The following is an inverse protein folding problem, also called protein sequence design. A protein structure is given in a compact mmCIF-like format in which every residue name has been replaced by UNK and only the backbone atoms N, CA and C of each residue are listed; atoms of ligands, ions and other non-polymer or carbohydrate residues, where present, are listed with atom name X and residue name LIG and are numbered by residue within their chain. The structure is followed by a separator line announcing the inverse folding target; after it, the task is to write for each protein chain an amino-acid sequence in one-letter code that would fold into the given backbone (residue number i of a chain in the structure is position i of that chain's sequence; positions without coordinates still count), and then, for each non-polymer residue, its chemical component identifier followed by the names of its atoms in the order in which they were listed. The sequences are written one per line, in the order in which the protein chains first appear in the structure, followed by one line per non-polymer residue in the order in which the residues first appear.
data_IF_505037947493
#
_entry.id   IF_505037947493
#
_cell.length_a   1.000
_cell.length_b   1.000
_cell.length_c   1.000
_cell.angle_alpha   90.00
_cell.angle_beta   90.00
_cell.angle_gamma   90.00
#
_symmetry.space_group_name_H-M   'P 1'
#
loop_
_entity.id
_entity.type
_entity.pdbx_description
1 polymer ?
#
# COMPACT_ATOMS: atom_id res chain seq x y z
N UNK A 1 48.16 23.23 -7.68
CA UNK A 1 46.58 24.07 -8.60
C UNK A 1 45.64 22.93 -9.34
N UNK A 2 45.20 22.06 -8.41
CA UNK A 2 43.90 21.42 -9.06
C UNK A 2 42.87 21.30 -7.61
N UNK A 3 42.59 21.49 -6.71
CA UNK A 3 41.55 22.04 -6.32
C UNK A 3 40.27 22.15 -7.25
N UNK A 4 39.33 21.54 -7.38
CA UNK A 4 37.52 21.49 -7.77
C UNK A 4 37.13 20.84 -8.74
N UNK A 5 36.73 19.68 -8.25
CA UNK A 5 35.59 18.77 -9.05
C UNK A 5 34.90 17.48 -7.89
N UNK A 6 35.05 18.25 -7.02
CA UNK A 6 34.07 16.83 -5.87
C UNK A 6 33.25 17.73 -4.99
N UNK A 7 32.75 19.43 -5.21
CA UNK A 7 31.50 20.08 -4.90
C UNK A 7 30.32 19.76 -5.16
N UNK A 8 29.73 18.99 -6.44
CA UNK A 8 28.75 18.76 -7.25
C UNK A 8 28.07 17.71 -6.25
N UNK A 9 28.46 16.59 -6.05
CA UNK A 9 27.94 16.02 -6.12
C UNK A 9 27.06 15.30 -4.23
N UNK A 10 27.79 15.86 -3.54
CA UNK A 10 27.08 16.40 -1.97
C UNK A 10 26.58 17.60 -1.74
N UNK A 11 25.98 18.24 -3.00
CA UNK A 11 25.30 19.35 -2.74
C UNK A 11 23.71 19.13 -3.22
N UNK A 12 23.62 18.00 -4.36
CA UNK A 12 22.58 17.33 -4.88
C UNK A 12 21.99 15.83 -3.73
N UNK A 13 22.99 15.46 -3.12
CA UNK A 13 22.41 14.73 -1.90
C UNK A 13 22.39 15.04 -0.66
N UNK A 14 22.55 16.25 -0.35
CA UNK A 14 22.19 16.80 1.11
C UNK A 14 20.56 17.41 0.65
N UNK A 15 20.32 18.27 -0.22
CA UNK A 15 19.60 18.99 -0.18
C UNK A 15 17.57 18.09 -0.90
N UNK A 16 18.31 17.16 -1.20
CA UNK A 16 17.10 16.17 -0.88
C UNK A 16 17.14 15.15 -0.01
N UNK A 17 17.70 14.89 0.93
CA UNK A 17 17.80 14.28 2.51
C UNK A 17 17.05 16.12 3.63
N UNK A 18 17.63 16.69 3.32
CA UNK A 18 17.18 18.12 3.64
C UNK A 18 15.69 18.53 3.93
N UNK A 19 15.39 18.56 2.66
CA UNK A 19 13.40 18.76 2.21
C UNK A 19 12.81 17.63 3.01
N UNK A 20 12.92 16.55 2.60
CA UNK A 20 11.86 15.44 2.99
C UNK A 20 12.19 15.22 4.68
N UNK A 21 13.21 15.92 5.23
CA UNK A 21 13.43 15.49 6.93
C UNK A 21 12.42 16.88 7.50
N UNK A 22 12.65 17.92 6.85
CA UNK A 22 12.20 19.35 7.44
C UNK A 22 10.58 19.04 6.82
N UNK A 23 9.77 18.35 6.44
CA UNK A 23 8.49 18.98 6.12
C UNK A 23 7.80 17.82 6.92
N UNK A 24 8.27 16.91 7.98
CA UNK A 24 7.66 16.06 8.64
C UNK A 24 7.92 16.13 10.08
N UNK A 25 8.44 17.39 10.44
CA UNK A 25 8.90 18.35 12.19
C UNK A 25 7.82 19.16 12.35
N UNK A 26 6.56 19.47 11.60
CA UNK A 26 5.86 20.39 12.13
C UNK A 26 4.36 19.85 11.83
N UNK A 27 3.63 18.58 12.59
CA UNK A 27 2.30 18.70 13.07
C UNK A 27 2.38 17.47 13.71
N UNK A 28 2.15 17.29 14.86
CA UNK A 28 1.71 16.37 15.70
C UNK A 28 2.21 15.09 16.35
N UNK A 29 3.00 15.40 17.29
CA UNK A 29 3.29 14.37 18.23
C UNK A 29 1.91 14.05 19.03
N UNK A 30 1.64 13.35 18.61
CA UNK A 30 0.91 12.11 19.90
C UNK A 30 1.09 10.39 19.53
N UNK A 31 1.96 9.95 20.03
CA UNK A 31 2.25 8.68 20.34
C UNK A 31 1.97 9.12 22.04
N UNK A 32 1.34 7.67 22.62
CA UNK A 32 1.93 6.63 23.00
C UNK A 32 0.88 5.03 22.40
N UNK A 33 1.35 4.48 22.18
CA UNK A 33 0.86 3.05 22.26
C UNK A 33 -0.08 2.22 22.90
N UNK A 34 -0.59 1.52 22.01
CA UNK A 34 -1.47 -0.05 22.89
C UNK A 34 -3.33 0.64 22.03
N UNK A 35 -3.62 -0.74 21.43
CA UNK A 35 -5.19 -1.09 21.36
C UNK A 35 -4.90 -1.50 22.86
N UNK A 36 -6.34 -1.03 23.67
CA UNK A 36 -7.55 -2.04 23.61
C UNK A 36 -8.88 -0.71 23.69
N UNK A 37 -9.68 -1.14 22.97
CA UNK A 37 -11.26 -1.01 23.53
C UNK A 37 -11.58 0.65 23.69
N UNK A 38 -12.55 0.89 22.52
CA UNK A 38 -14.12 1.82 22.63
C UNK A 38 -13.78 3.01 23.80
N UNK A 39 -13.82 4.16 23.03
CA UNK A 39 -14.68 5.16 23.61
C UNK A 39 -14.49 6.42 22.86
N UNK A 40 -15.67 7.28 21.92
CA UNK A 40 -15.59 8.10 20.97
C UNK A 40 -15.66 7.94 19.29
N UNK A 41 -14.67 6.42 18.91
CA UNK A 41 -14.81 6.06 17.76
C UNK A 41 -15.98 6.23 16.82
N UNK A 42 -15.95 6.40 15.94
CA UNK A 42 -16.54 6.54 14.43
C UNK A 42 -16.40 4.65 14.58
N UNK A 43 -17.89 4.34 14.29
CA UNK A 43 -18.60 2.44 14.82
C UNK A 43 -17.68 1.99 13.59
N UNK A 44 -16.81 0.99 14.10
CA UNK A 44 -15.94 0.44 12.85
C UNK A 44 -16.27 -0.82 12.52
N UNK A 45 -16.99 -1.26 11.39
CA UNK A 45 -17.85 -2.26 11.33
C UNK A 45 -16.64 -3.33 9.85
N UNK A 46 -16.01 -4.15 10.57
CA UNK A 46 -15.19 -5.12 9.89
C UNK A 46 -15.91 -5.75 8.66
N UNK A 47 -16.04 -5.57 7.44
CA UNK A 47 -15.84 -6.82 6.54
C UNK A 47 -15.23 -7.94 6.05
N UNK A 48 -14.31 -7.63 6.03
CA UNK A 48 -13.37 -8.50 5.55
C UNK A 48 -11.85 -8.31 5.49
N UNK A 49 -11.28 -9.54 6.04
CA UNK A 49 -9.98 -9.68 6.60
C UNK A 49 -9.08 -10.51 5.55
N UNK A 50 -8.34 -10.16 4.57
CA UNK A 50 -7.24 -10.87 3.83
C UNK A 50 -6.23 -11.29 4.86
N UNK A 51 -6.26 -13.25 4.40
CA UNK A 51 -4.99 -13.74 5.09
C UNK A 51 -3.32 -13.65 4.68
N UNK A 52 -3.29 -12.91 3.14
CA UNK A 52 -2.12 -12.54 2.63
C UNK A 52 -0.68 -11.64 3.56
N UNK A 53 -1.56 -10.90 4.36
CA UNK A 53 -0.99 -9.94 4.56
C UNK A 53 0.38 -9.69 5.48
N UNK A 54 0.08 -10.87 6.20
CA UNK A 54 1.82 -11.35 6.82
C UNK A 54 2.59 -11.92 6.03
N UNK A 55 2.75 -12.89 4.90
CA UNK A 55 3.76 -13.24 3.88
C UNK A 55 4.07 -12.09 2.83
N UNK A 56 3.08 -11.21 2.55
CA UNK A 56 3.71 -9.71 2.04
C UNK A 56 4.13 -9.18 2.89
N UNK A 57 3.68 -8.69 3.86
CA UNK A 57 4.92 -7.80 5.10
C UNK A 57 6.33 -8.62 5.00
N UNK A 58 5.98 -10.13 5.29
CA UNK A 58 7.80 -10.41 5.18
C UNK A 58 8.31 -10.30 3.60
N UNK A 59 7.93 -10.17 2.35
CA UNK A 59 8.12 -9.95 1.13
C UNK A 59 8.84 -8.29 1.40
N UNK A 60 7.60 -7.24 1.73
CA UNK A 60 8.39 -6.18 1.79
C UNK A 60 9.52 -6.12 2.72
N UNK A 61 9.48 -6.87 3.78
CA UNK A 61 10.89 -6.74 4.52
C UNK A 61 12.16 -7.01 4.14
N UNK A 62 11.96 -8.24 3.41
CA UNK A 62 13.14 -9.22 3.07
C UNK A 62 13.59 -8.37 2.22
N UNK A 63 12.77 -7.40 1.00
CA UNK A 63 13.15 -6.89 -0.09
C UNK A 63 14.21 -5.20 0.63
N UNK A 64 13.55 -4.63 1.61
CA UNK A 64 14.59 -3.89 2.67
C UNK A 64 15.93 -4.47 3.01
N UNK A 65 16.11 -5.86 3.33
CA UNK A 65 17.36 -6.50 3.97
C UNK A 65 18.04 -6.49 2.81
N UNK A 66 17.37 -6.62 1.23
CA UNK A 66 18.54 -7.35 0.10
C UNK A 66 18.91 -5.70 -0.22
N UNK A 67 18.09 -4.69 -0.07
CA UNK A 67 18.50 -3.16 -0.73
C UNK A 67 20.03 -2.74 0.44
N UNK A 68 19.52 -2.86 1.95
CA UNK A 68 20.17 -2.27 2.80
C UNK A 68 21.65 -3.44 2.53
N UNK A 69 21.71 -4.34 2.30
CA UNK A 69 22.95 -4.96 2.14
C UNK A 69 23.70 -4.72 0.77
N UNK A 70 22.86 -4.85 -0.25
CA UNK A 70 23.66 -3.72 -1.79
C UNK A 70 24.13 -2.87 -1.15
N UNK A 71 23.64 -1.41 -0.22
CA UNK A 71 23.92 -0.59 0.22
C UNK A 71 25.17 -0.89 0.74
N UNK A 72 25.11 -1.61 1.71
CA UNK A 72 26.79 -2.08 2.47
C UNK A 72 28.02 -2.70 1.83
N UNK A 73 27.34 -3.18 0.78
CA UNK A 73 28.39 -3.92 0.16
C UNK A 73 28.97 -2.92 -1.28
N UNK A 74 28.35 -1.79 -1.65
CA UNK A 74 28.68 -0.64 -2.03
C UNK A 74 30.10 0.06 -2.04
N UNK A 75 30.23 0.21 -0.57
CA UNK A 75 31.47 0.86 0.28
C UNK A 75 32.42 0.34 -0.24
N UNK A 76 33.17 -0.98 0.02
CA UNK A 76 34.02 -1.85 -0.08
C UNK A 76 34.24 -2.10 -1.82
N UNK A 77 33.49 -2.15 -2.52
CA UNK A 77 33.42 -2.75 -3.49
C UNK A 77 33.74 -1.09 -4.61
N UNK A 78 33.25 -0.30 -4.16
CA UNK A 78 33.91 0.98 -4.10
C UNK A 78 35.53 1.26 -4.07
N UNK A 79 35.52 1.17 -2.95
CA UNK A 79 37.02 1.44 -3.22
C UNK A 79 38.09 0.15 -3.41
N UNK A 80 37.42 -1.08 -3.91
CA UNK A 80 38.08 -1.79 -4.48
C UNK A 80 38.07 -1.50 -5.87
N UNK A 81 37.17 -1.12 -6.33
CA UNK A 81 37.14 -0.53 -7.99
C UNK A 81 38.00 0.75 -7.92
N UNK A 82 38.29 1.16 -7.19
CA UNK A 82 39.17 2.54 -7.33
C UNK A 82 40.59 1.94 -7.19
N UNK A 83 41.13 1.06 -6.77
CA UNK A 83 42.29 0.10 -6.53
C UNK A 83 42.25 -1.02 -8.11
N UNK A 84 41.55 -1.26 -8.76
CA UNK A 84 41.84 -2.51 -9.41
C UNK A 84 41.05 -1.97 -10.82
N UNK A 85 41.76 -3.09 -11.60
CA UNK A 85 40.68 -3.27 -12.92
C UNK A 85 39.69 -3.82 -12.64
N UNK A 86 38.32 -3.13 -13.00
CA UNK A 86 37.53 -3.87 -13.33
C UNK A 86 37.01 -4.82 -14.67
N UNK A 87 36.34 -5.83 -14.79
CA UNK A 87 36.47 -6.63 -15.63
C UNK A 87 34.66 -5.99 -16.47
N UNK A 88 34.61 -6.15 -18.04
CA UNK A 88 33.67 -5.37 -18.22
C UNK A 88 31.83 -6.63 -18.22
N UNK A 89 32.62 -7.67 -17.80
CA UNK A 89 31.58 -8.46 -17.58
C UNK A 89 31.34 -8.66 -16.28
N UNK A 90 31.82 -8.45 -15.09
CA UNK A 90 31.58 -7.86 -14.06
C UNK A 90 30.88 -6.77 -13.85
N UNK A 91 30.91 -6.10 -14.38
CA UNK A 91 30.40 -4.52 -14.82
C UNK A 91 28.77 -4.83 -15.11
N UNK A 92 28.72 -5.97 -16.29
CA UNK A 92 27.61 -6.30 -17.09
C UNK A 92 26.21 -6.61 -15.73
N UNK A 93 27.61 -7.74 -15.47
CA UNK A 93 26.54 -8.77 -14.17
C UNK A 93 26.18 -7.58 -12.84
N UNK A 94 26.85 -6.88 -12.35
CA UNK A 94 26.55 -6.17 -11.42
C UNK A 94 25.21 -4.84 -11.86
N UNK A 95 25.38 -4.25 -12.92
CA UNK A 95 24.22 -3.55 -13.39
C UNK A 95 23.23 -4.35 -13.67
N UNK A 96 23.15 -5.83 -14.08
CA UNK A 96 21.96 -6.68 -14.30
C UNK A 96 21.14 -6.95 -12.86
N UNK A 97 21.77 -7.51 -12.11
CA UNK A 97 21.74 -7.37 -10.63
C UNK A 97 20.64 -6.06 -10.06
N UNK A 98 21.33 -4.93 -10.05
CA UNK A 98 21.03 -3.72 -9.69
C UNK A 98 19.35 -3.58 -10.17
N UNK A 99 19.57 -3.22 -11.49
CA UNK A 99 18.20 -3.51 -12.34
C UNK A 99 17.10 -4.12 -12.24
N UNK A 100 17.77 -5.74 -12.11
CA UNK A 100 16.35 -6.73 -11.51
C UNK A 100 16.30 -6.46 -10.07
N UNK A 101 17.19 -6.29 -9.68
CA UNK A 101 16.53 -5.76 -8.08
C UNK A 101 15.58 -4.34 -7.90
N UNK A 102 15.76 -3.74 -8.92
CA UNK A 102 15.09 -2.44 -8.78
C UNK A 102 13.83 -2.56 -9.54
N UNK A 103 13.71 -3.44 -10.24
CA UNK A 103 12.18 -4.01 -10.98
C UNK A 103 11.40 -4.91 -10.19
N UNK A 104 12.23 -6.07 -9.44
CA UNK A 104 11.76 -6.60 -8.52
C UNK A 104 10.88 -5.89 -7.57
N UNK A 105 11.79 -4.61 -6.86
CA UNK A 105 11.31 -3.89 -5.93
C UNK A 105 9.93 -2.92 -5.66
N UNK A 106 10.21 -2.52 -7.65
CA UNK A 106 9.05 -1.63 -8.13
C UNK A 106 7.74 -2.54 -7.93
N UNK A 107 7.90 -3.65 -8.52
CA UNK A 107 6.98 -4.82 -9.21
C UNK A 107 6.24 -4.93 -7.33
N UNK A 108 6.74 -5.19 -6.41
CA UNK A 108 6.48 -5.34 -5.02
C UNK A 108 6.05 -4.80 -4.44
N UNK A 109 6.30 -3.22 -4.50
CA UNK A 109 5.36 -2.01 -4.15
C UNK A 109 4.23 -1.65 -4.66
N UNK A 110 4.10 -2.10 -6.56
CA UNK A 110 2.93 -1.91 -7.09
C UNK A 110 2.14 -2.53 -6.29
N UNK A 111 2.32 -3.79 -5.94
CA UNK A 111 0.91 -5.05 -5.80
C UNK A 111 1.06 -4.83 -4.22
N UNK A 112 1.58 -4.44 -3.11
CA UNK A 112 1.82 -4.23 -1.51
C UNK A 112 0.95 -2.89 -1.53
N UNK A 113 0.43 -1.95 -2.02
CA UNK A 113 -0.73 -0.75 -2.10
C UNK A 113 -1.41 -1.27 -2.29
N UNK A 114 -1.78 -2.16 -3.40
CA UNK A 114 -3.12 -2.00 -3.91
C UNK A 114 -3.74 -3.99 -3.23
N UNK A 115 -2.79 -4.21 -2.75
CA UNK A 115 -3.23 -5.89 -2.16
C UNK A 115 -3.74 -5.49 -1.15
N UNK A 116 -5.33 -5.86 -0.44
CA UNK A 116 -6.57 -5.35 0.49
C UNK A 116 -6.21 -6.35 1.92
N UNK A 117 -5.11 -6.16 2.39
CA UNK A 117 -5.24 -7.26 3.75
C UNK A 117 -6.47 -6.61 5.12
N UNK A 118 -7.19 -5.61 5.09
CA UNK A 118 -8.57 -5.46 5.51
C UNK A 118 -9.64 -4.48 4.99
N UNK A 119 -10.97 -4.49 4.73
CA UNK A 119 -11.80 -4.00 4.41
C UNK A 119 -13.06 -3.74 5.38
N UNK A 120 -13.05 -2.60 5.86
CA UNK A 120 -13.98 -1.96 6.87
C UNK A 120 -14.92 -0.88 6.72
N UNK A 121 -16.22 -0.61 7.19
CA UNK A 121 -16.95 0.59 7.58
C UNK A 121 -16.54 1.50 8.63
N UNK A 122 -16.17 2.89 8.67
CA UNK A 122 -16.62 4.05 9.64
C UNK A 122 -17.38 4.56 9.46
N UNK A 123 -18.12 4.86 10.60
CA UNK A 123 -18.93 5.82 10.56
C UNK A 123 -18.12 7.46 10.41
N UNK A 124 -18.90 8.44 10.31
CA UNK A 124 -17.87 9.44 10.82
C UNK A 124 -18.73 9.94 11.78
N UNK A 125 -17.17 10.50 12.98
CA UNK A 125 -18.12 11.24 14.16
C UNK A 125 -18.89 11.92 13.60
N UNK A 126 -20.50 12.10 14.08
CA UNK A 126 -21.18 13.52 13.80
C UNK A 126 -22.02 12.94 12.56
N UNK A 127 -22.46 11.83 12.60
CA UNK A 127 -23.41 11.34 12.09
C UNK A 127 -23.34 11.33 10.03
N UNK A 128 -22.11 11.46 10.06
CA UNK A 128 -22.06 11.66 8.58
C UNK A 128 -21.79 10.31 7.64
N UNK A 129 -21.97 10.33 6.72
CA UNK A 129 -21.98 9.13 5.63
C UNK A 129 -21.05 8.29 5.80
N UNK A 130 -20.89 6.88 5.89
CA UNK A 130 -20.21 5.68 6.09
C UNK A 130 -19.08 6.16 5.29
N UNK A 131 -17.51 5.76 5.59
CA UNK A 131 -16.33 5.70 4.90
C UNK A 131 -16.03 4.35 4.68
N UNK A 132 -15.54 4.02 4.07
CA UNK A 132 -14.94 2.57 3.45
C UNK A 132 -13.32 3.18 3.67
N UNK A 133 -13.22 1.54 4.34
CA UNK A 133 -11.71 2.05 4.79
C UNK A 133 -10.87 0.81 4.33
N UNK A 134 -9.71 0.70 3.23
CA UNK A 134 -8.84 -0.15 2.62
C UNK A 134 -7.51 0.36 3.69
N UNK A 135 -7.22 -1.48 4.16
CA UNK A 135 -5.97 -1.39 4.87
C UNK A 135 -5.25 -2.17 3.84
N UNK A 136 -4.32 -1.55 3.58
CA UNK A 136 -2.81 -2.18 2.99
C UNK A 136 -1.73 -1.76 3.46
N UNK A 137 -0.75 -2.38 2.72
CA UNK A 137 0.91 -2.07 2.97
C UNK A 137 1.52 -1.06 2.01
N UNK A 138 2.26 -0.13 2.81
CA UNK A 138 2.86 0.78 2.17
C UNK A 138 4.45 -0.02 1.88
N UNK A 139 5.10 1.15 1.22
CA UNK A 139 6.48 0.50 0.70
C UNK A 139 7.08 0.02 1.94
N UNK A 140 7.50 0.06 3.08
CA UNK A 140 7.96 -0.20 4.13
C UNK A 140 7.32 -1.93 4.77
N UNK A 141 6.73 -1.99 4.53
CA UNK A 141 5.69 -3.37 5.39
C UNK A 141 4.67 -2.99 6.79
N UNK A 142 5.02 -1.59 6.66
CA UNK A 142 3.83 -0.89 7.75
C UNK A 142 2.05 -1.11 7.22
N UNK A 143 1.14 -0.74 7.78
CA UNK A 143 -0.61 -1.00 7.26
C UNK A 143 -0.46 0.62 7.09
N UNK A 144 -1.30 0.64 6.17
CA UNK A 144 -2.00 2.54 5.79
C UNK A 144 -3.31 1.96 5.62
N UNK A 145 -3.68 2.77 6.41
CA UNK A 145 -5.58 2.40 6.37
C UNK A 145 -5.91 4.09 5.39
N UNK A 146 -6.73 3.58 4.10
CA UNK A 146 -6.98 4.30 3.27
C UNK A 146 -8.63 4.57 3.42
N UNK A 147 -9.44 5.98 3.89
CA UNK A 147 -10.50 5.87 3.75
C UNK A 147 -10.87 6.73 2.57
N UNK A 148 -12.01 6.23 1.91
CA UNK A 148 -12.71 6.39 0.35
C UNK A 148 -14.40 6.41 1.02
N UNK A 149 -14.71 7.43 0.37
CA UNK A 149 -15.96 7.70 0.29
C UNK A 149 -17.11 6.56 -0.88
N UNK A 150 -17.91 5.88 -0.25
CA UNK A 150 -18.61 4.55 -1.25
C UNK A 150 -18.81 5.27 -2.70
N UNK A 151 -19.25 6.43 -2.55
CA UNK A 151 -19.72 7.10 -3.62
C UNK A 151 -18.74 7.52 -4.94
N UNK A 152 -17.07 6.85 -4.77
CA UNK A 152 -15.93 6.67 -5.30
C UNK A 152 -15.62 5.26 -6.17
N UNK A 153 -16.28 4.51 -5.04
CA UNK A 153 -15.96 3.13 -5.75
C UNK A 153 -16.70 2.87 -6.59
N UNK A 154 -16.08 2.46 -7.80
CA UNK A 154 -16.51 2.12 -9.10
C UNK A 154 -17.50 0.14 -8.71
N UNK A 155 -18.48 -0.16 -8.62
CA UNK A 155 -18.50 -1.33 -7.83
C UNK A 155 -18.60 -2.62 -8.97
N UNK A 156 -17.43 -2.97 -8.48
CA UNK A 156 -17.01 -4.59 -9.49
C UNK A 156 -18.35 -5.82 -9.94
N UNK A 157 -19.22 -5.43 -9.02
CA UNK A 157 -20.22 -6.74 -8.67
C UNK A 157 -21.92 -5.40 -8.97
N UNK A 158 -21.77 -4.35 -9.60
CA UNK A 158 -22.82 -4.05 -10.22
C UNK A 158 -23.60 -4.73 -11.59
N UNK A 159 -24.56 -4.91 -11.22
CA UNK A 159 -25.49 -5.91 -12.16
C UNK A 159 -25.07 -7.32 -12.61
N UNK A 160 -24.31 -7.46 -11.93
CA UNK A 160 -23.88 -9.73 -12.69
C UNK A 160 -25.00 -10.38 -11.68
N UNK A 161 -25.55 -10.90 -12.44
CA UNK A 161 -26.13 -12.16 -12.46
C UNK A 161 -25.70 -13.39 -11.96
N UNK A 162 -26.81 -14.02 -11.23
CA UNK A 162 -25.98 -15.14 -10.39
C UNK A 162 -24.96 -16.21 -11.14
N UNK A 163 -24.94 -16.67 -12.18
CA UNK A 163 -24.11 -17.18 -12.72
C UNK A 163 -22.51 -16.36 -12.51
N UNK A 164 -22.57 -14.94 -13.29
CA UNK A 164 -21.00 -14.14 -13.54
C UNK A 164 -20.97 -14.05 -11.43
N UNK A 165 -21.65 -14.10 -10.69
CA UNK A 165 -20.93 -13.62 -9.40
C UNK A 165 -20.03 -15.16 -9.09
N UNK A 166 -20.77 -15.93 -9.33
CA UNK A 166 -20.00 -17.39 -9.25
C UNK A 166 -18.69 -17.34 -9.87
N UNK A 167 -18.76 -17.09 -11.62
CA UNK A 167 -17.42 -16.97 -11.63
C UNK A 167 -16.43 -15.73 -11.15
N UNK A 168 -17.07 -15.10 -10.78
CA UNK A 168 -16.29 -14.11 -10.07
C UNK A 168 -15.84 -14.39 -9.06
N UNK A 169 -16.61 -14.96 -7.77
CA UNK A 169 -15.95 -15.54 -7.12
C UNK A 169 -14.97 -16.58 -6.77
N UNK A 170 -15.00 -17.49 -7.77
CA UNK A 170 -14.07 -18.29 -8.61
C UNK A 170 -12.77 -17.67 -8.94
N UNK A 171 -12.53 -16.67 -9.22
CA UNK A 171 -11.85 -15.32 -9.14
C UNK A 171 -10.95 -15.79 -7.97
N UNK A 172 -9.48 -15.47 -7.80
CA UNK A 172 -8.88 -15.48 -6.87
C UNK A 172 -8.76 -14.30 -6.41
N UNK A 173 -8.66 -13.08 -7.24
CA UNK A 173 -8.40 -11.82 -7.10
C UNK A 173 -9.41 -11.09 -7.52
N UNK A 174 -9.82 -10.03 -6.76
CA UNK A 174 -11.01 -9.47 -7.34
C UNK A 174 -10.54 -7.38 -7.35
N UNK A 175 -10.55 -7.39 -8.53
CA UNK A 175 -10.11 -5.53 -8.39
C UNK A 175 -11.22 -4.68 -8.22
N UNK A 176 -10.92 -4.04 -7.88
CA UNK A 176 -11.71 -2.78 -7.11
C UNK A 176 -11.40 -1.44 -7.47
N UNK A 177 -12.13 -0.90 -8.25
CA UNK A 177 -11.78 0.44 -8.84
C UNK A 177 -12.41 1.82 -7.80
N UNK A 178 -11.41 2.65 -7.46
CA UNK A 178 -11.90 3.88 -6.95
C UNK A 178 -11.31 4.68 -7.85
N UNK A 179 -12.40 5.81 -8.18
CA UNK A 179 -12.55 7.19 -9.08
C UNK A 179 -11.50 7.98 -7.93
N UNK A 180 -10.08 8.71 -9.11
CA UNK A 180 -9.07 9.51 -8.52
C UNK A 180 -8.27 8.89 -7.49
N UNK A 181 -8.52 7.44 -7.30
CA UNK A 181 -6.82 6.59 -6.48
C UNK A 181 -6.63 5.48 -7.51
N UNK A 182 -6.37 4.77 -6.49
CA UNK A 182 -5.58 3.43 -7.33
C UNK A 182 -6.69 2.12 -7.02
N UNK A 183 -6.71 1.33 -8.08
CA UNK A 183 -7.27 0.16 -7.86
C UNK A 183 -7.31 -0.57 -7.19
N UNK A 184 -7.62 -1.23 -6.28
CA UNK A 184 -7.37 -2.34 -4.81
C UNK A 184 -7.66 -3.71 -5.32
N UNK A 185 -6.71 -4.65 -4.75
CA UNK A 185 -7.14 -5.80 -5.18
C UNK A 185 -7.65 -6.22 -3.85
N UNK A 186 -8.68 -7.29 -3.84
CA UNK A 186 -9.34 -7.87 -2.46
C UNK A 186 -8.72 -9.73 -3.18
N UNK A 187 -9.16 -10.59 -2.16
CA UNK A 187 -8.86 -11.85 -2.40
C UNK A 187 -10.40 -12.72 -2.12
N UNK A 188 -11.43 -12.75 -2.59
CA UNK A 188 -12.43 -13.62 -2.22
C UNK A 188 -12.40 -14.94 -1.45
N UNK A 189 -11.56 -15.51 -2.53
CA UNK A 189 -11.51 -16.95 -1.92
C UNK A 189 -10.70 -17.64 -0.99
N UNK A 190 -9.47 -16.91 -0.62
CA UNK A 190 -8.86 -17.06 0.60
C UNK A 190 -8.78 -16.20 1.50
N UNK A 191 -9.61 -14.62 1.66
CA UNK A 191 -9.91 -14.20 2.78
C UNK A 191 -11.38 -14.76 3.32
N UNK A 192 -11.23 -13.58 4.51
CA UNK A 192 -11.86 -13.98 5.77
C UNK A 192 -12.88 -13.07 5.74
N UNK A 193 -14.17 -13.23 5.13
CA UNK A 193 -15.13 -12.45 5.04
C UNK A 193 -16.29 -12.54 6.51
N UNK A 194 -15.90 -11.71 7.02
CA UNK A 194 -16.27 -11.10 8.45
C UNK A 194 -18.17 -10.97 8.13
N UNK A 195 -18.22 -9.86 7.54
CA UNK A 195 -19.54 -9.77 7.53
C UNK A 195 -19.83 -9.58 5.55
N UNK A 196 -20.71 -10.79 5.32
CA UNK A 196 -20.63 -10.96 4.02
C UNK A 196 -21.81 -10.42 3.43
N UNK A 197 -22.92 -9.85 3.85
CA UNK A 197 -23.64 -9.56 3.31
C UNK A 197 -23.64 -7.53 3.36
N UNK A 198 -23.24 -6.97 4.39
CA UNK A 198 -22.37 -5.55 4.11
C UNK A 198 -20.96 -5.64 3.07
N UNK A 199 -20.29 -6.59 3.02
CA UNK A 199 -19.34 -6.89 1.99
C UNK A 199 -19.99 -6.69 0.50
N UNK A 200 -20.81 -7.25 0.51
CA UNK A 200 -21.57 -7.84 -0.80
C UNK A 200 -22.83 -6.09 -0.89
N UNK A 201 -22.96 -5.84 -0.60
CA UNK A 201 -23.38 -4.60 -0.70
C UNK A 201 -22.49 -3.33 -0.99
N UNK A 202 -21.48 -3.05 -0.45
CA UNK A 202 -20.44 -2.51 -0.97
C UNK A 202 -19.80 -2.96 -2.44
N UNK A 203 -19.66 -3.99 -2.52
CA UNK A 203 -18.92 -4.32 -3.76
C UNK A 203 -19.80 -4.40 -4.96
N UNK A 204 -21.60 -4.18 -4.42
CA UNK A 204 -22.73 -3.92 -5.50
C UNK A 204 -23.22 -2.61 -5.60
N UNK A 205 -22.34 -1.42 -4.47
CA UNK A 205 -22.76 -0.26 -4.64
C UNK A 205 -24.30 0.32 -4.01
N UNK A 206 -24.61 -0.78 -3.31
CA UNK A 206 -25.84 -0.54 -2.74
C UNK A 206 -26.10 0.30 -1.55
N UNK A 207 -24.56 0.34 -0.52
CA UNK A 207 -24.76 1.16 0.30
C UNK A 207 -25.09 3.10 -0.21
N UNK A 208 -24.62 3.04 -2.00
CA UNK A 208 -24.83 4.69 -2.10
C UNK A 208 -26.47 4.84 -2.34
N UNK A 209 -27.25 3.73 -2.01
CA UNK A 209 -28.82 3.61 -2.41
C UNK A 209 -29.51 4.04 -1.02
N UNK A 210 -29.21 3.53 -0.06
CA UNK A 210 -29.90 3.64 0.79
C UNK A 210 -30.43 4.80 2.16
N UNK A 211 -29.40 6.16 1.11
CA UNK A 211 -29.50 7.21 1.69
C UNK A 211 -30.52 8.09 0.88
N UNK A 212 -31.38 7.83 -0.52
CA UNK A 212 -31.82 8.31 -1.44
C UNK A 212 -33.58 7.64 -0.73
N UNK A 213 -33.40 6.60 0.38
CA UNK A 213 -35.02 6.39 0.30
C UNK A 213 -35.50 6.44 1.47
N UNK A 214 -34.75 7.64 2.54
CA UNK A 214 -35.73 8.28 3.60
C UNK A 214 -35.80 9.70 3.29
N UNK A 215 -36.65 10.04 1.99
CA UNK A 215 -37.47 11.33 2.97
C UNK A 215 -39.01 10.39 2.85
N UNK A 216 -39.21 10.55 4.38
CA UNK A 216 -40.63 10.17 4.58
C UNK A 216 -40.93 11.58 4.97
N UNK A 217 -41.85 11.93 4.18
CA UNK A 217 -43.19 13.14 4.14
C UNK A 217 -42.86 14.30 5.12
#
# INVERSE_FOLDING_TARGET
MYLTRWCWVDFLLTNITHRYFSSSASENEKTPQKQPTDQGAAEKTVLYRGKGMVPFRVLVRLKIFQLAGVAALAIPINTFLVQGSVSSIQAVMATALVVGCGAASVTLWYYSRRYVGELSLRLRPGGGKPLVCFSVLDFWGNREDNLVAPERLIPPLQGCSPTELRQIAEQTLLPIDVEGDRQYILSLRHGHLVNKQRLMEVLKGSLIKEDKGNTVL
#
